data_IF_488605948462
#
_entry.id   IF_488605948462
#
_cell.length_a   1.000
_cell.length_b   1.000
_cell.length_c   1.000
_cell.angle_alpha   90.00
_cell.angle_beta   90.00
_cell.angle_gamma   90.00
#
_symmetry.space_group_name_H-M   'P 1'
#
loop_
_entity.id
_entity.type
_entity.pdbx_description
1 polymer ?
#
# COMPACT_ATOMS: atom_id res chain seq x y z
N UNK A 1 -18.76 20.49 -8.49
CA UNK A 1 -17.34 19.71 -7.71
C UNK A 1 -17.75 18.56 -8.20
N UNK A 2 -16.47 17.77 -8.89
CA UNK A 2 -16.95 16.47 -9.25
C UNK A 2 -16.66 15.52 -7.98
N UNK A 3 -17.63 14.44 -7.54
CA UNK A 3 -17.75 13.56 -7.19
C UNK A 3 -16.91 12.62 -7.96
N UNK A 4 -15.53 12.37 -8.20
CA UNK A 4 -15.30 10.62 -8.72
C UNK A 4 -15.71 9.72 -8.00
N UNK A 5 -16.72 9.24 -7.97
CA UNK A 5 -16.72 7.73 -7.69
C UNK A 5 -15.52 6.82 -8.28
N UNK A 6 -14.44 6.43 -7.85
CA UNK A 6 -12.98 5.98 -7.90
C UNK A 6 -13.49 4.60 -7.61
N UNK A 7 -14.25 3.85 -8.83
CA UNK A 7 -14.12 2.76 -8.65
C UNK A 7 -13.23 1.36 -8.09
N UNK A 8 -13.73 1.19 -7.24
CA UNK A 8 -11.93 0.55 -6.42
C UNK A 8 -11.54 -0.80 -7.37
N UNK A 9 -10.80 -0.31 -8.47
CA UNK A 9 -10.48 -1.20 -8.54
C UNK A 9 -9.07 -2.33 -7.74
N UNK A 10 -9.33 -3.19 -7.83
CA UNK A 10 -8.23 -4.34 -6.91
C UNK A 10 -6.92 -4.20 -7.37
N UNK A 11 -6.64 -3.38 -8.61
CA UNK A 11 -5.53 -3.85 -9.40
C UNK A 11 -4.63 -2.20 -9.18
N UNK A 12 -5.21 -1.43 -8.46
CA UNK A 12 -4.11 -0.23 -7.91
C UNK A 12 -3.21 -0.22 -7.27
N UNK A 13 -3.54 -1.60 -6.06
CA UNK A 13 -2.49 -0.84 -4.89
C UNK A 13 -1.09 -1.16 -5.61
N UNK A 14 -0.81 -2.85 -6.14
CA UNK A 14 0.33 -2.71 -6.69
C UNK A 14 0.90 -1.63 -7.50
N UNK A 15 0.39 -0.61 -8.53
CA UNK A 15 0.76 0.35 -9.13
C UNK A 15 0.86 1.71 -8.42
N UNK A 16 0.12 1.98 -7.39
CA UNK A 16 0.30 2.57 -6.59
C UNK A 16 2.07 2.55 -5.26
N UNK A 17 2.43 1.32 -5.12
CA UNK A 17 3.28 0.62 -4.05
C UNK A 17 4.89 0.80 -4.94
N UNK A 18 4.39 0.36 -6.44
CA UNK A 18 5.75 1.07 -7.38
C UNK A 18 5.83 2.24 -7.45
N UNK A 19 4.79 3.12 -7.40
CA UNK A 19 4.88 4.63 -7.82
C UNK A 19 5.44 4.97 -6.38
N UNK A 20 5.34 4.99 -5.29
CA UNK A 20 5.78 4.92 -4.16
C UNK A 20 7.20 4.77 -3.94
N UNK A 21 7.40 3.69 -4.37
CA UNK A 21 8.35 3.13 -3.88
C UNK A 21 9.63 3.92 -4.93
N UNK A 22 9.40 4.07 -5.95
CA UNK A 22 9.89 4.66 -7.26
C UNK A 22 9.95 6.17 -7.21
N UNK A 23 9.36 6.82 -6.75
CA UNK A 23 9.59 8.18 -6.11
C UNK A 23 10.19 8.04 -4.73
N UNK A 24 10.21 6.95 -3.59
CA UNK A 24 11.37 7.07 -2.84
C UNK A 24 12.95 6.79 -3.15
N UNK A 25 12.74 6.01 -4.61
CA UNK A 25 13.96 5.31 -4.95
C UNK A 25 14.97 6.65 -5.91
N UNK A 26 14.00 7.64 -6.50
CA UNK A 26 14.65 8.83 -6.71
C UNK A 26 14.93 9.77 -5.91
N UNK A 27 14.13 9.87 -4.45
CA UNK A 27 14.79 10.92 -3.77
C UNK A 27 16.14 10.22 -2.70
N UNK A 28 16.19 9.36 -2.94
CA UNK A 28 17.35 8.51 -1.86
C UNK A 28 18.19 8.86 -3.01
N UNK A 29 18.37 8.47 -4.22
CA UNK A 29 19.47 8.92 -5.54
C UNK A 29 19.52 10.67 -5.49
N UNK A 30 18.71 11.39 -5.04
CA UNK A 30 18.93 12.83 -4.77
C UNK A 30 19.58 13.19 -3.79
N UNK A 31 20.52 11.82 -2.85
CA UNK A 31 21.10 11.87 -1.50
C UNK A 31 20.18 12.65 -0.32
N UNK A 32 19.45 12.08 -0.09
CA UNK A 32 18.21 12.59 0.79
C UNK A 32 17.79 11.30 1.41
N UNK A 33 18.12 11.67 2.51
CA UNK A 33 17.56 10.21 3.53
C UNK A 33 16.21 10.14 4.03
N UNK A 34 15.71 8.91 3.96
CA UNK A 34 14.39 8.70 4.86
C UNK A 34 13.71 9.65 6.12
N UNK A 35 15.23 9.71 7.17
CA UNK A 35 14.93 10.37 8.44
C UNK A 35 14.50 11.85 7.84
N UNK A 36 14.75 13.02 7.16
CA UNK A 36 14.95 13.83 6.91
C UNK A 36 13.47 14.29 5.55
N UNK A 37 12.49 13.14 5.08
CA UNK A 37 11.47 13.13 4.43
C UNK A 37 10.44 12.07 4.88
N UNK A 38 10.94 11.42 5.93
CA UNK A 38 10.12 10.66 6.51
C UNK A 38 8.81 11.14 7.05
N UNK A 39 9.00 11.75 7.70
CA UNK A 39 8.10 12.65 8.48
C UNK A 39 7.16 13.63 7.69
N UNK A 40 7.39 13.77 6.79
CA UNK A 40 7.08 15.06 5.27
C UNK A 40 6.05 13.68 4.58
N UNK A 41 6.64 13.02 4.12
CA UNK A 41 6.05 11.96 3.39
C UNK A 41 4.96 11.13 3.62
N UNK A 42 5.01 10.83 5.14
CA UNK A 42 3.76 9.61 5.74
C UNK A 42 2.53 10.28 5.40
N UNK A 43 2.53 11.52 5.99
CA UNK A 43 0.88 12.14 5.65
C UNK A 43 0.50 12.20 4.23
N UNK A 44 1.31 12.33 3.45
CA UNK A 44 1.11 12.12 1.72
C UNK A 44 1.13 11.55 1.13
N UNK A 45 1.84 9.97 1.86
CA UNK A 45 1.47 8.41 1.45
C UNK A 45 0.22 8.41 2.28
N UNK A 46 -0.02 8.57 3.37
CA UNK A 46 -1.28 7.97 3.82
C UNK A 46 -2.80 8.78 2.95
N UNK A 47 -2.45 9.69 2.40
CA UNK A 47 -3.63 10.60 1.90
C UNK A 47 -3.89 10.09 0.16
N UNK A 48 -2.83 9.39 0.23
CA UNK A 48 -2.94 8.45 -1.57
C UNK A 48 -3.32 7.07 -1.54
N UNK A 49 -3.48 6.96 0.05
CA UNK A 49 -4.00 4.68 -0.22
C UNK A 49 -5.51 5.18 -0.07
N UNK A 50 -5.96 4.24 -0.61
CA UNK A 50 -7.43 3.96 -0.56
C UNK A 50 -7.90 3.69 0.67
N UNK A 51 -9.54 4.21 1.30
CA UNK A 51 -9.88 4.14 2.63
C UNK A 51 -9.76 2.91 3.55
N UNK A 52 -9.91 1.62 2.26
CA UNK A 52 -9.62 0.53 2.87
C UNK A 52 -8.65 0.23 3.55
N UNK A 53 -7.43 0.64 3.06
CA UNK A 53 -6.23 0.21 2.96
C UNK A 53 -5.18 0.92 4.58
N UNK A 54 -6.14 2.33 4.57
CA UNK A 54 -5.98 3.48 5.37
C UNK A 54 -6.77 2.88 6.95
N UNK A 55 -7.71 2.25 6.50
CA UNK A 55 -8.34 1.86 7.90
C UNK A 55 -7.53 0.69 8.41
N UNK A 56 -6.90 0.11 7.20
CA UNK A 56 -6.41 -1.71 7.69
C UNK A 56 -5.17 -1.03 8.82
N UNK A 57 -4.49 -0.11 7.71
CA UNK A 57 -3.20 0.76 8.24
C UNK A 57 -3.51 0.92 9.66
N UNK A 58 -4.48 2.00 10.15
CA UNK A 58 -4.95 2.40 11.41
C UNK A 58 -5.24 1.40 12.46
N UNK A 59 -6.65 0.21 12.43
CA UNK A 59 -6.34 -0.59 12.88
C UNK A 59 -4.79 -1.46 13.12
N UNK A 60 -4.09 -1.28 12.37
CA UNK A 60 -2.84 -2.67 12.75
C UNK A 60 -2.24 -1.04 13.72
N UNK A 61 -2.04 0.36 13.70
CA UNK A 61 -1.58 0.76 14.17
C UNK A 61 -2.19 1.20 15.89
N UNK A 62 -3.44 0.95 15.88
CA UNK A 62 -3.95 1.12 17.33
C UNK A 62 -4.04 -0.42 18.00
N UNK A 63 -3.63 -1.58 17.55
CA UNK A 63 -3.06 -2.83 18.18
C UNK A 63 -1.64 -2.81 18.73
N UNK A 64 -0.96 -1.98 18.02
CA UNK A 64 0.62 -2.09 18.46
C UNK A 64 0.69 -0.49 19.41
N UNK A 65 0.01 -0.56 20.29
CA UNK A 65 -0.50 0.58 21.00
C UNK A 65 1.14 1.49 21.82
N UNK A 66 2.28 1.08 21.30
CA UNK A 66 3.19 1.70 22.21
C UNK A 66 4.47 1.57 21.60
N UNK A 67 4.61 1.18 20.45
CA UNK A 67 5.80 1.44 19.72
C UNK A 67 5.79 2.92 18.88
N UNK A 68 6.43 4.14 19.29
CA UNK A 68 6.74 5.38 18.23
C UNK A 68 7.34 5.04 17.08
N UNK A 69 8.14 4.18 16.86
CA UNK A 69 8.66 3.55 15.84
C UNK A 69 7.60 2.93 14.43
N UNK A 70 6.59 2.62 14.55
CA UNK A 70 5.03 2.64 13.67
C UNK A 70 4.92 3.47 12.62
N UNK A 71 5.25 4.76 13.23
CA UNK A 71 5.12 5.64 12.52
C UNK A 71 5.94 6.11 11.41
N UNK A 72 6.98 5.61 11.15
CA UNK A 72 8.08 6.06 9.89
C UNK A 72 7.19 5.55 8.69
N UNK A 73 7.74 5.79 7.81
CA UNK A 73 7.65 5.95 6.33
C UNK A 73 7.89 4.43 5.95
N UNK A 74 8.86 3.76 6.39
CA UNK A 74 9.60 2.25 6.62
C UNK A 74 8.66 1.39 7.06
N UNK A 75 7.65 1.63 7.87
CA UNK A 75 6.82 0.60 8.59
C UNK A 75 5.41 0.69 7.54
N UNK A 76 5.18 1.62 7.06
CA UNK A 76 3.71 1.99 5.75
C UNK A 76 4.38 1.46 4.73
N UNK A 77 5.20 1.79 3.94
CA UNK A 77 5.92 0.43 3.19
C UNK A 77 5.81 -0.64 3.02
N UNK A 78 6.31 -0.89 3.88
CA UNK A 78 6.45 -2.75 4.38
C UNK A 78 4.93 -3.37 4.48
N UNK A 79 4.10 -2.43 5.46
CA UNK A 79 2.77 -2.91 5.39
C UNK A 79 2.22 -2.78 4.18
N UNK A 80 1.89 -1.82 3.08
CA UNK A 80 1.46 -1.80 1.85
C UNK A 80 2.26 -2.71 0.39
N UNK A 81 3.81 -3.49 0.92
CA UNK A 81 3.91 -4.33 0.20
C UNK A 81 3.11 -5.65 0.88
N UNK A 82 2.79 -5.98 2.11
CA UNK A 82 2.41 -7.31 2.83
C UNK A 82 1.02 -7.67 1.69
N UNK A 83 0.69 -6.31 1.78
CA UNK A 83 -1.11 -5.74 1.71
C UNK A 83 -1.12 -5.99 0.11
N UNK A 84 -0.17 -5.75 -0.91
CA UNK A 84 -0.15 -6.34 -2.16
C UNK A 84 0.29 -7.67 -2.26
N UNK A 85 1.32 -8.35 -1.59
CA UNK A 85 1.42 -9.81 -1.46
C UNK A 85 -0.07 -10.61 -0.78
N UNK A 86 -0.27 -9.86 0.05
CA UNK A 86 -2.01 -10.97 0.23
C UNK A 86 -2.85 -10.81 -0.44
N UNK A 87 -2.85 -9.89 -1.59
CA UNK A 87 -3.69 -9.76 -3.02
C UNK A 87 -3.27 -10.44 -3.51
N UNK A 88 -2.25 -10.65 -4.39
CA UNK A 88 -1.78 -11.82 -5.06
C UNK A 88 -2.08 -13.52 -4.63
N UNK A 89 -1.58 -13.35 -2.98
CA UNK A 89 -1.90 -14.79 -2.94
C UNK A 89 -3.64 -15.47 -3.00
N UNK A 90 -4.13 -14.17 -2.35
CA UNK A 90 -5.90 -14.07 -1.86
C UNK A 90 -6.26 -14.69 -3.52
N UNK A 91 -5.59 -14.19 -5.11
CA UNK A 91 -6.00 -14.26 -5.89
C UNK A 91 -5.37 -16.34 -6.35
N UNK A 92 -4.34 -16.11 -5.95
CA UNK A 92 -3.91 -17.69 -6.73
C UNK A 92 -3.94 -18.40 -6.31
N UNK A 93 -4.93 -18.42 -4.51
CA UNK A 93 -5.46 -19.12 -3.82
C UNK A 93 -7.39 -19.32 -4.47
N UNK A 94 -7.27 -18.53 -5.07
CA UNK A 94 -9.03 -18.33 -5.47
C UNK A 94 -9.08 -18.83 -7.02
N UNK A 95 -7.79 -18.59 -8.01
CA UNK A 95 -7.81 -19.59 -8.29
C UNK A 95 -7.41 -20.84 -8.86
N UNK A 96 -6.84 -21.35 -7.91
CA UNK A 96 -6.13 -22.95 -7.67
C UNK A 96 -7.97 -23.60 -7.02
N UNK A 97 -8.80 -23.05 -6.83
CA UNK A 97 -10.19 -22.92 -5.91
C UNK A 97 -11.41 -23.45 -7.12
N UNK A 98 -11.08 -22.56 -8.13
CA UNK A 98 -11.86 -22.61 -8.82
C UNK A 98 -11.63 -22.44 -10.79
N UNK A 99 -10.82 -23.70 -11.39
CA UNK A 99 -10.03 -23.83 -12.11
C UNK A 99 -11.01 -23.91 -13.44
N UNK A 100 -12.19 -23.96 -13.29
CA UNK A 100 -13.02 -24.45 -14.48
C UNK A 100 -13.66 -23.39 -15.48
N UNK A 101 -13.65 -22.13 -14.81
CA UNK A 101 -13.82 -20.86 -15.54
C UNK A 101 -12.93 -20.46 -16.70
N UNK A 102 -11.31 -20.71 -16.64
CA UNK A 102 -10.26 -20.39 -17.53
C UNK A 102 -9.84 -20.44 -18.88
N UNK A 103 -10.78 -21.62 -19.13
CA UNK A 103 -11.40 -22.44 -20.29
C UNK A 103 -12.28 -22.20 -21.28
N UNK A 104 -12.55 -21.19 -21.00
CA UNK A 104 -14.37 -20.62 -21.98
C UNK A 104 -14.04 -19.39 -22.58
N UNK A 105 -13.14 -19.36 -23.61
CA UNK A 105 -13.12 -18.62 -24.64
C UNK A 105 -12.58 -18.97 -26.08
#
# INVERSE_FOLDING_TARGET
MKNAVSGRTKTDLSALYDELEGKLRSLESLGRTQEKYGDFLTPLFESCLPEEILMAWERKRNTETDAKGWRTLEHLMTFLRLEVQGEERAAVAQWLRYPTMAGMS
#
